data_IF_934243482893
#
_entry.id   IF_934243482893
#
_cell.length_a   1.000
_cell.length_b   1.000
_cell.length_c   1.000
_cell.angle_alpha   90.00
_cell.angle_beta   90.00
_cell.angle_gamma   90.00
#
_symmetry.space_group_name_H-M   'P 1'
#
loop_
_entity.id
_entity.type
_entity.pdbx_description
1 polymer ?
#
# COMPACT_ATOMS: atom_id res chain seq x y z
N UNK A 1 -14.03 -5.67 45.25
CA UNK A 1 -14.67 -4.54 44.59
C UNK A 1 -16.25 -4.89 44.12
N UNK A 2 -16.75 -4.09 44.53
CA UNK A 2 -18.57 -4.33 44.36
C UNK A 2 -19.17 -4.07 42.68
N UNK A 3 -19.28 -5.05 42.38
CA UNK A 3 -19.92 -5.10 40.91
C UNK A 3 -20.46 -3.58 39.89
N UNK A 4 -21.40 -2.84 41.71
CA UNK A 4 -22.23 -1.43 41.51
C UNK A 4 -20.79 -0.41 40.58
N UNK A 5 -19.56 -0.55 41.22
CA UNK A 5 -18.31 0.31 41.41
C UNK A 5 -17.90 0.27 40.00
N UNK A 6 -17.75 -1.34 39.63
CA UNK A 6 -17.20 -1.55 38.15
C UNK A 6 -18.00 -0.98 36.72
N UNK A 7 -19.43 -1.15 37.03
CA UNK A 7 -20.52 -0.73 36.52
C UNK A 7 -20.32 0.59 36.10
N UNK A 8 -20.12 1.25 37.42
CA UNK A 8 -19.71 2.95 37.19
C UNK A 8 -18.79 3.32 36.66
N UNK A 9 -17.89 3.01 37.00
CA UNK A 9 -16.38 2.93 35.85
C UNK A 9 -16.48 2.70 34.34
N UNK A 10 -17.00 1.78 34.03
CA UNK A 10 -17.00 1.15 32.48
C UNK A 10 -18.25 2.35 32.22
N UNK A 11 -18.86 2.48 32.38
CA UNK A 11 -19.75 3.89 31.92
C UNK A 11 -19.03 5.57 31.90
N UNK A 12 -18.79 5.39 32.44
CA UNK A 12 -17.70 6.40 32.53
C UNK A 12 -16.50 6.36 31.67
N UNK A 13 -15.99 5.20 31.72
CA UNK A 13 -15.12 5.01 30.22
C UNK A 13 -15.54 5.29 28.71
N UNK A 14 -16.92 4.57 28.84
CA UNK A 14 -17.55 5.09 27.03
C UNK A 14 -17.86 6.57 27.10
N UNK A 15 -18.01 6.95 28.25
CA UNK A 15 -18.23 8.40 28.03
C UNK A 15 -17.33 9.11 27.42
N UNK A 16 -16.00 9.13 28.00
CA UNK A 16 -14.90 9.24 28.12
C UNK A 16 -14.34 9.04 26.67
N UNK A 17 -14.57 7.82 25.85
CA UNK A 17 -13.83 7.39 24.95
C UNK A 17 -15.18 8.19 23.56
N UNK A 18 -16.32 8.34 23.82
CA UNK A 18 -17.32 9.18 22.71
C UNK A 18 -16.89 10.23 22.63
N UNK A 19 -16.28 10.87 23.80
CA UNK A 19 -16.05 12.58 23.81
C UNK A 19 -14.04 12.50 23.20
N UNK A 20 -13.62 11.69 23.42
CA UNK A 20 -12.30 11.88 22.83
C UNK A 20 -12.60 11.84 21.13
N UNK A 21 -13.44 10.66 20.72
CA UNK A 21 -13.93 10.83 19.10
C UNK A 21 -14.14 11.55 18.65
N UNK A 22 -14.88 12.40 19.33
CA UNK A 22 -15.86 13.78 18.66
C UNK A 22 -14.95 14.68 18.96
N UNK A 23 -13.97 15.39 19.52
CA UNK A 23 -13.02 16.15 19.59
C UNK A 23 -12.43 15.85 18.19
N UNK A 24 -11.70 14.82 17.90
CA UNK A 24 -10.36 14.39 17.28
C UNK A 24 -10.91 14.48 15.74
N UNK A 25 -12.53 13.80 15.71
CA UNK A 25 -13.54 13.95 14.38
C UNK A 25 -13.36 15.77 14.42
N UNK A 26 -13.60 16.80 15.13
CA UNK A 26 -13.91 18.17 15.01
C UNK A 26 -12.66 19.00 14.71
N UNK A 27 -11.47 17.86 15.43
CA UNK A 27 -10.01 18.52 15.06
C UNK A 27 -9.83 18.04 12.99
N UNK A 28 -10.14 16.80 12.86
CA UNK A 28 -9.91 16.46 11.41
C UNK A 28 -10.61 17.31 10.45
N UNK A 29 -12.05 17.66 10.79
CA UNK A 29 -13.11 18.72 10.21
C UNK A 29 -12.38 20.08 10.18
N UNK A 30 -11.60 20.73 11.29
CA UNK A 30 -11.48 21.98 11.36
C UNK A 30 -9.86 22.13 10.48
N UNK A 31 -8.94 20.68 10.73
CA UNK A 31 -7.94 21.04 9.47
C UNK A 31 -8.45 20.63 8.32
N UNK A 32 -9.37 19.95 7.80
CA UNK A 32 -9.89 19.91 6.43
C UNK A 32 -10.21 21.07 5.75
N UNK A 33 -11.12 22.28 6.95
CA UNK A 33 -11.42 23.38 6.35
C UNK A 33 -10.45 24.23 6.46
N UNK A 34 -9.40 23.87 7.15
CA UNK A 34 -8.33 25.07 6.91
C UNK A 34 -7.31 25.17 5.88
N UNK A 35 -7.32 23.71 5.17
CA UNK A 35 -6.65 23.53 3.73
C UNK A 35 -7.08 23.79 2.90
N UNK A 36 -8.75 23.66 2.65
CA UNK A 36 -9.53 24.15 1.60
C UNK A 36 -9.89 26.01 1.56
N UNK A 37 -9.50 26.57 3.18
CA UNK A 37 -8.93 28.00 2.92
C UNK A 37 -7.33 28.33 2.36
N UNK A 38 -7.14 28.08 2.81
CA UNK A 38 -5.38 27.76 2.29
C UNK A 38 -5.06 27.71 0.75
N UNK A 39 -6.01 26.55 0.06
CA UNK A 39 -6.15 26.56 -1.19
C UNK A 39 -6.93 27.56 -2.08
N UNK A 40 -7.93 28.68 -1.50
CA UNK A 40 -8.71 29.56 -2.03
C UNK A 40 -7.75 30.99 -1.96
N UNK A 41 -6.93 30.82 -1.30
CA UNK A 41 -5.92 32.02 -1.40
C UNK A 41 -4.81 32.33 -1.77
N UNK A 42 -5.01 31.53 -3.06
CA UNK A 42 -3.44 31.07 -4.30
C UNK A 42 -3.84 31.58 -5.88
N UNK A 43 -5.12 31.86 -5.10
CA UNK A 43 -5.39 32.20 -7.32
C UNK A 43 -5.92 33.61 -7.58
N UNK A 44 -5.22 34.52 -7.59
CA UNK A 44 -5.31 35.83 -8.53
C UNK A 44 -3.76 36.92 -8.78
N UNK A 45 -3.13 37.17 -9.64
CA UNK A 45 -3.05 36.97 -11.06
C UNK A 45 -1.30 37.34 -11.17
N UNK A 46 -0.69 36.96 -11.81
CA UNK A 46 0.98 37.07 -12.35
C UNK A 46 0.83 38.15 -13.09
N UNK A 47 1.40 39.32 -13.03
CA UNK A 47 1.87 40.60 -13.08
C UNK A 47 3.05 40.66 -14.06
N UNK A 48 3.18 40.94 -15.26
CA UNK A 48 4.24 41.30 -16.24
C UNK A 48 5.51 41.46 -16.14
N UNK A 49 6.42 41.37 -16.63
CA UNK A 49 7.77 41.28 -16.22
C UNK A 49 8.24 41.18 -17.76
N UNK A 50 8.22 41.94 -18.91
CA UNK A 50 8.82 41.78 -19.79
C UNK A 50 10.57 41.91 -19.88
N UNK A 51 11.45 41.48 -20.21
CA UNK A 51 12.76 41.41 -20.95
C UNK A 51 13.57 41.06 -21.91
N UNK A 52 14.02 41.22 -23.26
CA UNK A 52 14.14 40.51 -24.19
C UNK A 52 15.35 39.88 -24.06
N UNK A 53 15.92 39.52 -25.16
CA UNK A 53 17.44 39.42 -25.99
C UNK A 53 18.53 38.81 -24.67
N UNK A 54 19.35 38.23 -25.83
CA UNK A 54 19.58 36.97 -26.77
C UNK A 54 20.46 36.07 -26.69
N UNK A 55 20.46 34.63 -26.65
CA UNK A 55 21.84 33.92 -27.23
C UNK A 55 20.84 32.42 -27.62
N UNK A 56 20.96 32.31 -28.79
CA UNK A 56 21.14 31.46 -29.30
C UNK A 56 22.22 30.12 -29.05
N UNK A 57 21.32 28.84 -28.95
CA UNK A 57 22.07 28.11 -29.33
C UNK A 57 21.13 26.66 -29.54
N UNK A 58 21.85 26.33 -30.49
CA UNK A 58 21.07 25.11 -31.60
C UNK A 58 19.75 24.01 -30.89
N UNK A 59 18.76 24.13 -31.53
CA UNK A 59 18.13 23.14 -31.38
C UNK A 59 18.68 21.69 -31.85
N UNK A 60 18.81 20.90 -30.76
CA UNK A 60 19.27 19.57 -30.70
C UNK A 60 17.95 18.67 -30.62
N UNK A 61 17.51 18.30 -32.16
CA UNK A 61 16.42 17.53 -32.49
C UNK A 61 17.01 16.22 -32.08
N UNK A 62 17.15 15.49 -31.10
CA UNK A 62 17.07 14.17 -31.03
C UNK A 62 16.41 13.76 -29.73
N UNK A 63 15.08 12.88 -30.08
CA UNK A 63 14.70 11.89 -31.24
C UNK A 63 13.42 12.26 -30.63
N UNK A 64 12.79 12.51 -31.25
CA UNK A 64 11.02 12.45 -32.27
C UNK A 64 11.21 11.46 -33.11
N UNK A 65 11.35 9.94 -32.99
CA UNK A 65 11.40 8.60 -33.53
C UNK A 65 11.06 7.57 -32.66
N UNK A 66 10.05 7.43 -32.28
CA UNK A 66 9.14 6.56 -31.29
C UNK A 66 8.22 6.21 -32.37
N UNK A 67 8.34 5.25 -32.92
CA UNK A 67 7.47 4.84 -34.10
C UNK A 67 6.07 4.40 -32.54
N UNK A 68 4.91 4.40 -33.10
CA UNK A 68 3.45 3.54 -32.04
C UNK A 68 3.93 2.09 -32.00
N UNK A 69 4.32 1.92 -31.34
CA UNK A 69 5.16 0.81 -30.60
C UNK A 69 4.41 1.44 -29.18
N UNK A 70 3.59 0.33 -28.68
CA UNK A 70 3.14 -0.06 -27.42
C UNK A 70 4.23 0.29 -26.08
N UNK A 71 3.93 1.41 -25.60
CA UNK A 71 4.96 1.39 -24.21
C UNK A 71 5.14 0.04 -24.06
N UNK A 72 6.15 -0.71 -23.34
CA UNK A 72 6.58 -1.78 -22.94
C UNK A 72 6.78 -1.31 -21.33
N UNK A 73 6.97 -2.22 -20.21
CA UNK A 73 7.58 -2.23 -19.19
C UNK A 73 8.55 -2.57 -19.09
N UNK A 74 10.02 -1.95 -18.82
CA UNK A 74 11.20 -2.38 -18.30
C UNK A 74 11.37 -1.85 -17.08
N UNK A 75 12.30 -3.36 -16.35
CA UNK A 75 12.68 -3.13 -14.61
C UNK A 75 13.90 -3.77 -14.75
N UNK A 76 14.78 -2.43 -14.07
CA UNK A 76 16.47 -2.95 -13.81
C UNK A 76 16.97 -2.73 -12.16
N UNK A 77 17.74 -3.43 -12.34
CA UNK A 77 18.10 -3.33 -10.77
C UNK A 77 19.53 -3.08 -10.64
N UNK A 78 19.61 -1.60 -10.74
CA UNK A 78 21.02 -1.23 -11.03
C UNK A 78 21.84 -1.33 -9.86
N UNK A 79 21.39 -1.64 -8.32
CA UNK A 79 22.02 -2.08 -7.07
C UNK A 79 20.63 -2.69 -6.44
N UNK A 80 21.47 -2.87 -5.16
CA UNK A 80 21.11 -4.18 -4.45
C UNK A 80 19.80 -3.72 -3.70
N UNK A 81 19.25 -2.11 -3.65
CA UNK A 81 17.87 -1.28 -2.87
C UNK A 81 17.72 -0.44 -3.90
N UNK A 82 17.78 -0.79 -4.88
CA UNK A 82 17.11 0.19 -6.37
C UNK A 82 16.57 -0.58 -7.27
N UNK A 83 15.80 0.01 -7.84
CA UNK A 83 14.76 -0.81 -9.25
C UNK A 83 14.52 0.55 -9.84
N UNK A 84 14.71 0.61 -10.94
CA UNK A 84 14.50 1.27 -12.33
C UNK A 84 13.16 0.50 -12.86
N UNK A 85 12.40 1.42 -12.80
CA UNK A 85 10.91 1.14 -13.85
C UNK A 85 10.99 2.34 -14.62
N UNK A 86 10.42 1.64 -16.22
CA UNK A 86 10.49 2.05 -17.40
C UNK A 86 8.67 2.03 -18.12
N UNK A 87 8.64 2.82 -18.65
CA UNK A 87 7.60 2.81 -19.34
C UNK A 87 7.01 3.82 -20.35
N UNK A 88 7.58 3.38 -21.68
CA UNK A 88 7.35 4.77 -22.78
C UNK A 88 8.41 5.76 -22.82
N UNK A 89 9.24 5.02 -22.49
CA UNK A 89 10.43 5.99 -22.11
C UNK A 89 10.87 7.27 -20.89
N UNK A 90 9.59 7.23 -20.16
CA UNK A 90 10.03 7.51 -18.70
C UNK A 90 10.13 6.60 -17.21
N UNK A 91 11.45 7.04 -17.04
CA UNK A 91 11.68 6.29 -16.36
C UNK A 91 11.66 7.15 -14.34
N UNK A 92 11.59 6.11 -13.47
CA UNK A 92 11.58 6.14 -12.56
C UNK A 92 12.14 5.06 -11.22
N UNK A 93 12.91 6.25 -10.32
CA UNK A 93 13.64 4.69 -9.50
C UNK A 93 13.07 4.65 -8.13
N UNK A 94 13.27 3.96 -7.91
CA UNK A 94 12.31 2.72 -6.37
C UNK A 94 12.78 2.74 -5.66
N UNK A 95 13.04 2.96 -3.91
CA UNK A 95 13.60 2.65 -2.98
C UNK A 95 12.72 1.76 -2.30
N UNK A 96 13.27 0.57 -1.36
CA UNK A 96 12.83 -0.35 -0.59
C UNK A 96 10.86 -0.24 -0.58
N UNK A 97 11.07 1.16 0.26
CA UNK A 97 9.65 1.54 1.03
C UNK A 97 8.70 1.67 -0.24
N UNK A 98 9.00 2.40 -1.21
CA UNK A 98 8.12 2.74 -2.26
C UNK A 98 8.05 1.17 -2.81
N UNK A 99 8.96 0.61 -3.34
CA UNK A 99 8.56 -0.61 -3.99
C UNK A 99 7.69 -1.40 -2.89
N UNK A 100 7.92 -1.47 -1.72
CA UNK A 100 6.75 -1.68 -0.52
C UNK A 100 5.46 -1.60 -1.14
N UNK A 101 5.41 -0.44 -1.36
CA UNK A 101 3.47 0.52 -1.42
C UNK A 101 3.30 -0.09 -2.96
N UNK A 102 4.44 0.15 -3.73
CA UNK A 102 3.62 -0.53 -5.17
C UNK A 102 3.15 -1.82 -5.39
N UNK A 103 4.06 -3.05 -4.25
CA UNK A 103 3.75 -4.25 -3.97
C UNK A 103 2.25 -4.34 -3.60
N UNK A 104 2.31 -3.54 -2.37
CA UNK A 104 0.80 -3.51 -1.90
C UNK A 104 -0.14 -3.12 -2.72
N UNK A 105 -0.28 -2.06 -3.61
CA UNK A 105 -1.03 -1.45 -4.87
C UNK A 105 -1.66 -1.97 -5.78
N UNK A 106 -0.61 -2.75 -6.25
CA UNK A 106 -0.50 -3.97 -7.51
C UNK A 106 -1.15 -5.41 -6.91
N UNK A 107 -0.74 -5.94 -5.62
CA UNK A 107 -1.56 -6.64 -5.17
C UNK A 107 -2.85 -6.91 -5.05
N UNK A 108 -3.30 -6.00 -4.23
CA UNK A 108 -4.72 -5.40 -4.25
C UNK A 108 -5.64 -5.20 -5.35
N UNK A 109 -5.01 -4.44 -6.66
CA UNK A 109 -5.16 -4.52 -8.04
C UNK A 109 -5.85 -5.99 -8.45
N UNK A 110 -4.14 -6.51 -8.27
CA UNK A 110 -4.40 -7.89 -9.41
C UNK A 110 -5.59 -8.90 -9.08
N UNK A 111 -5.73 -8.82 -7.11
CA UNK A 111 -6.56 -9.67 -6.53
C UNK A 111 -8.19 -9.63 -7.36
N UNK A 112 -8.47 -8.46 -8.01
CA UNK A 112 -9.39 -7.88 -8.70
C UNK A 112 -9.61 -8.50 -10.16
N UNK A 113 -8.63 -8.51 -11.00
CA UNK A 113 -8.28 -9.00 -12.23
C UNK A 113 -8.45 -10.49 -12.87
N UNK A 114 -9.09 -10.53 -14.42
CA UNK A 114 -9.27 -11.81 -14.95
C UNK A 114 -8.01 -11.82 -15.75
N UNK A 115 -7.39 -13.17 -15.95
CA UNK A 115 -7.75 -14.31 -15.61
C UNK A 115 -7.09 -14.38 -14.01
N UNK A 116 -8.19 -15.03 -13.44
CA UNK A 116 -7.80 -15.44 -11.63
C UNK A 116 -6.49 -16.22 -12.10
N UNK A 117 -5.61 -15.76 -10.47
CA UNK A 117 -4.63 -16.76 -10.75
C UNK A 117 -4.51 -17.95 -10.57
N UNK A 118 -4.01 -18.92 -10.69
CA UNK A 118 -3.63 -20.60 -11.16
C UNK A 118 -3.94 -21.00 -9.97
N UNK A 119 -4.94 -21.80 -9.39
CA UNK A 119 -5.10 -22.43 -8.17
C UNK A 119 -4.24 -23.44 -8.00
N UNK A 120 -3.17 -24.00 -8.99
CA UNK A 120 -2.31 -24.67 -8.80
C UNK A 120 -1.18 -24.04 -9.03
N UNK A 121 0.20 -24.60 -8.16
CA UNK A 121 1.69 -24.11 -8.10
C UNK A 121 1.88 -24.04 -9.46
N UNK A 122 2.83 -23.21 -10.34
CA UNK A 122 2.99 -23.59 -11.61
C UNK A 122 4.52 -24.44 -11.41
N UNK A 123 4.55 -24.94 -12.67
CA UNK A 123 5.74 -25.79 -12.54
C UNK A 123 7.35 -24.87 -12.82
N UNK A 124 8.37 -25.45 -11.47
CA UNK A 124 9.26 -24.67 -12.06
C UNK A 124 9.21 -23.07 -10.98
N UNK A 125 8.58 -22.80 -10.57
CA UNK A 125 8.19 -21.16 -10.07
C UNK A 125 9.48 -21.27 -8.73
N UNK A 126 10.27 -20.18 -8.49
CA UNK A 126 10.67 -20.03 -7.60
C UNK A 126 10.45 -19.18 -6.67
N UNK A 127 10.33 -19.51 -5.45
CA UNK A 127 10.01 -19.16 -4.23
C UNK A 127 11.07 -18.48 -3.70
N UNK A 128 10.72 -16.94 -2.91
CA UNK A 128 11.58 -16.84 -1.90
C UNK A 128 10.80 -16.94 -0.65
N UNK A 129 11.40 -18.04 0.14
CA UNK A 129 11.00 -18.91 1.49
C UNK A 129 11.67 -18.57 2.44
N UNK A 130 10.78 -17.76 3.21
CA UNK A 130 11.28 -17.06 4.85
C UNK A 130 10.77 -18.15 5.87
N UNK A 131 11.90 -18.38 6.35
CA UNK A 131 11.90 -19.84 7.34
C UNK A 131 11.85 -19.21 8.83
N UNK A 132 10.89 -19.67 9.13
CA UNK A 132 10.39 -19.07 10.41
C UNK A 132 9.31 -18.07 10.50
N UNK A 133 8.94 -18.05 9.52
CA UNK A 133 8.23 -16.52 9.89
C UNK A 133 7.57 -16.14 10.60
N UNK A 134 7.55 -14.76 10.88
CA UNK A 134 6.57 -14.20 12.03
C UNK A 134 4.95 -14.39 11.65
N UNK A 135 4.26 -14.56 12.85
CA UNK A 135 3.07 -14.58 12.33
C UNK A 135 2.25 -13.89 13.83
N UNK A 136 1.03 -13.30 13.23
CA UNK A 136 -0.19 -13.10 14.14
C UNK A 136 -1.35 -13.65 13.64
N UNK A 137 -2.03 -14.18 15.12
CA UNK A 137 -3.54 -14.60 14.81
C UNK A 137 -4.61 -13.69 15.30
N UNK A 138 -6.07 -13.71 14.85
CA UNK A 138 -7.05 -12.51 15.49
C UNK A 138 -7.85 -13.49 15.15
N UNK A 139 -8.82 -13.52 15.93
CA UNK A 139 -10.30 -13.93 15.96
C UNK A 139 -11.51 -13.46 15.31
N UNK A 140 -12.17 -14.04 14.25
CA UNK A 140 -13.26 -13.10 13.47
C UNK A 140 -14.50 -13.58 14.55
N UNK A 141 -15.45 -12.61 14.29
CA UNK A 141 -16.86 -13.07 15.11
C UNK A 141 -17.87 -13.87 14.24
N UNK A 142 -17.01 -14.59 12.97
CA UNK A 142 -17.98 -15.61 12.45
C UNK A 142 -17.07 -17.08 13.12
N UNK A 143 -16.05 -17.29 13.86
CA UNK A 143 -15.14 -17.75 13.93
C UNK A 143 -14.10 -18.38 13.10
N UNK A 144 -13.76 -17.61 12.10
CA UNK A 144 -12.99 -17.81 11.19
C UNK A 144 -11.67 -17.46 12.02
N UNK A 145 -10.48 -17.50 11.39
CA UNK A 145 -9.25 -16.88 12.23
C UNK A 145 -8.51 -16.36 11.23
N UNK A 146 -8.21 -14.66 11.02
CA UNK A 146 -7.21 -14.35 10.30
C UNK A 146 -5.80 -14.23 11.05
N UNK A 147 -4.99 -15.52 10.24
CA UNK A 147 -3.91 -15.36 10.06
C UNK A 147 -2.51 -14.60 9.15
N UNK A 148 -1.92 -13.64 9.57
CA UNK A 148 -1.17 -12.63 9.15
C UNK A 148 0.64 -13.21 9.06
N UNK A 149 1.32 -13.45 7.99
CA UNK A 149 2.53 -13.99 8.05
C UNK A 149 3.32 -13.00 7.28
N UNK A 150 4.31 -12.62 8.08
CA UNK A 150 5.69 -11.95 7.30
C UNK A 150 6.37 -12.71 6.17
N UNK A 151 6.23 -12.19 5.33
CA UNK A 151 6.84 -12.43 3.98
C UNK A 151 8.08 -11.45 3.71
N UNK A 152 9.23 -11.62 3.69
CA UNK A 152 10.51 -11.09 2.88
C UNK A 152 10.42 -10.05 1.92
N UNK A 153 9.22 -10.59 0.67
CA UNK A 153 9.80 -9.98 -0.17
C UNK A 153 8.01 -8.68 -0.38
N UNK A 154 7.01 -9.39 0.34
CA UNK A 154 5.53 -8.91 -0.19
C UNK A 154 5.21 -8.57 1.40
N UNK A 155 5.83 -8.14 2.55
CA UNK A 155 5.52 -7.29 3.56
C UNK A 155 4.78 -8.32 4.72
N UNK A 156 3.55 -7.93 5.17
CA UNK A 156 2.38 -8.73 5.96
C UNK A 156 1.31 -9.43 5.02
N UNK A 157 1.02 -10.71 4.91
CA UNK A 157 0.03 -11.17 3.98
C UNK A 157 -1.17 -11.63 4.71
N UNK A 158 -1.83 -11.55 4.87
CA UNK A 158 -3.10 -11.87 5.11
C UNK A 158 -3.86 -13.54 4.82
N UNK A 159 -4.31 -14.45 5.55
CA UNK A 159 -4.88 -15.38 5.11
C UNK A 159 -6.00 -15.68 6.00
N UNK A 160 -7.40 -15.75 5.51
CA UNK A 160 -8.56 -16.57 6.70
C UNK A 160 -8.43 -17.93 6.33
N UNK A 161 -8.95 -18.74 7.65
CA UNK A 161 -9.23 -19.89 7.55
C UNK A 161 -10.30 -19.73 8.45
N UNK A 162 -10.94 -20.98 8.01
CA UNK A 162 -12.00 -21.42 8.84
C UNK A 162 -11.79 -23.01 9.87
N UNK A 163 -11.95 -23.06 10.66
CA UNK A 163 -11.38 -24.09 12.11
C UNK A 163 -11.58 -25.35 11.00
N UNK A 164 -11.95 -25.50 10.12
CA UNK A 164 -11.81 -27.46 9.46
C UNK A 164 -10.56 -27.27 8.46
N UNK A 165 -10.30 -25.98 8.04
CA UNK A 165 -9.12 -25.90 6.98
C UNK A 165 -7.62 -25.65 8.19
N UNK A 166 -7.87 -25.05 9.31
CA UNK A 166 -6.88 -25.11 10.09
C UNK A 166 -6.60 -26.67 10.81
N UNK A 167 -7.33 -27.21 10.69
CA UNK A 167 -7.15 -29.00 11.39
C UNK A 167 -6.16 -29.85 9.79
N UNK A 168 -7.21 -29.64 8.77
CA UNK A 168 -6.49 -30.04 7.57
C UNK A 168 -5.06 -29.57 7.51
N UNK A 169 -4.57 -28.17 7.70
CA UNK A 169 -3.43 -27.89 7.52
C UNK A 169 -2.14 -28.18 8.38
N UNK A 170 -2.54 -28.53 9.84
CA UNK A 170 -1.86 -29.36 10.92
C UNK A 170 -1.62 -30.33 10.72
N UNK A 171 -3.04 -31.31 10.32
CA UNK A 171 -2.42 -33.11 9.66
C UNK A 171 -1.91 -32.69 8.53
N UNK A 172 -1.59 -31.92 7.29
CA UNK A 172 -0.84 -31.75 6.44
C UNK A 172 0.71 -31.50 6.48
N UNK A 173 0.83 -30.59 7.42
CA UNK A 173 2.54 -30.05 8.11
C UNK A 173 2.91 -30.90 9.07
N UNK A 174 2.35 -31.85 9.96
CA UNK A 174 2.61 -33.32 10.75
C UNK A 174 2.38 -34.60 10.06
N UNK A 175 2.31 -34.80 9.14
CA UNK A 175 2.21 -35.75 8.47
C UNK A 175 3.61 -36.16 8.06
N UNK A 176 4.11 -37.82 8.47
CA UNK A 176 5.34 -38.60 8.56
C UNK A 176 5.30 -38.67 6.96
#
# INVERSE_FOLDING_TARGET
MNLHEQIGALETGVDQLIQAFTTSRQQVEAASSAVEAAAAAVEAPIETAETTAEARAEPQEADDAAADEKPTLHIERPSQNEITMTIGGKSVTLHPSQVGQLVEELSNARASMEPEVPPNLPAGWRFVSTKNPVMAVQKQSNGDRLLVLRHTGHGWVPFQFSPDMVIQMYMMLTQK
#
